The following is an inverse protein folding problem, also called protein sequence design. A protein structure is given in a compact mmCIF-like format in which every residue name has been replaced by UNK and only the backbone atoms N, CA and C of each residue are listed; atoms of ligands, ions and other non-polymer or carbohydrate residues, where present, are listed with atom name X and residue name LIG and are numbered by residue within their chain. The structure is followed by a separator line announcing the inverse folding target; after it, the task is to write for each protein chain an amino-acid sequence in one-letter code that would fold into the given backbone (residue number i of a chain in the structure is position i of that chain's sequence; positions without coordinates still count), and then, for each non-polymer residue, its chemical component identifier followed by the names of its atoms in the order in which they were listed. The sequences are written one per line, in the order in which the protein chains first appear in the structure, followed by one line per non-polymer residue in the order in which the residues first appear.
data_IF_595556091005
#
_entry.id   IF_595556091005
#
_cell.length_a   1.000
_cell.length_b   1.000
_cell.length_c   1.000
_cell.angle_alpha   90.00
_cell.angle_beta   90.00
_cell.angle_gamma   90.00
#
_symmetry.space_group_name_H-M   'P 1'
#
loop_
_entity.id
_entity.type
_entity.pdbx_description
1 polymer ?
#
# COMPACT_ATOMS: atom_id res chain seq x y z
N UNK A 1 7.06 11.56 26.26
CA UNK A 1 7.33 11.29 24.47
C UNK A 1 6.13 11.66 23.87
N UNK A 2 5.76 12.54 23.46
CA UNK A 2 4.23 12.63 22.81
C UNK A 2 4.19 11.67 21.72
N UNK A 3 3.59 10.68 21.84
CA UNK A 3 3.63 9.80 20.52
C UNK A 3 2.94 10.52 19.38
N UNK A 4 3.25 11.18 18.24
CA UNK A 4 2.48 12.08 16.66
C UNK A 4 1.37 10.76 16.87
N UNK A 5 -0.24 11.39 17.52
CA UNK A 5 -0.99 11.26 16.46
C UNK A 5 -1.27 11.04 14.79
N UNK A 6 -1.07 10.33 14.01
CA UNK A 6 -0.66 10.24 12.72
C UNK A 6 -2.14 11.11 12.09
N UNK A 7 -1.96 12.70 11.99
CA UNK A 7 -2.80 13.22 11.57
C UNK A 7 -3.32 13.31 9.89
N UNK A 8 -2.79 12.49 9.06
CA UNK A 8 -3.29 12.56 7.65
C UNK A 8 -3.21 10.89 7.51
N UNK A 9 -4.11 10.32 7.39
CA UNK A 9 -4.72 9.31 6.84
C UNK A 9 -4.69 9.22 5.32
N UNK A 10 -4.13 8.84 4.78
CA UNK A 10 -4.59 9.01 2.81
C UNK A 10 -5.90 8.27 3.02
N UNK A 11 -6.93 9.19 2.13
CA UNK A 11 -8.45 8.45 1.98
C UNK A 11 -8.43 6.90 0.90
N UNK A 12 -7.38 7.27 0.16
CA UNK A 12 -6.84 6.56 -0.91
C UNK A 12 -6.45 4.86 -0.30
N UNK A 13 -5.79 4.97 0.62
CA UNK A 13 -5.35 3.89 1.62
C UNK A 13 -6.35 3.44 2.68
N UNK A 14 -6.70 2.18 2.78
CA UNK A 14 -7.63 2.01 4.02
C UNK A 14 -7.30 1.10 4.95
N UNK A 15 -5.84 0.38 5.10
CA UNK A 15 -5.84 -0.50 5.80
C UNK A 15 -5.02 -1.68 5.40
N UNK A 16 -3.45 -1.71 6.58
CA UNK A 16 -2.70 -2.69 6.35
C UNK A 16 -3.46 -4.07 6.77
N UNK A 17 -3.29 -4.78 5.41
CA UNK A 17 -3.80 -6.56 5.96
C UNK A 17 -3.02 -7.77 5.38
N UNK A 18 -1.71 -7.29 5.64
CA UNK A 18 -0.59 -8.15 5.08
C UNK A 18 -0.55 -9.97 5.45
N UNK A 19 -1.58 -10.18 6.59
CA UNK A 19 -1.72 -11.23 7.31
C UNK A 19 -2.75 -11.92 6.84
N UNK A 20 -3.83 -11.22 6.62
CA UNK A 20 -5.48 -11.33 5.70
C UNK A 20 -5.12 -11.95 4.60
N UNK A 21 -4.27 -11.32 3.97
CA UNK A 21 -3.90 -11.12 2.52
C UNK A 21 -3.08 -12.33 2.30
N UNK A 22 -1.98 -12.73 2.61
CA UNK A 22 -1.30 -14.24 2.97
C UNK A 22 -2.31 -15.27 3.13
N UNK A 23 -3.19 -14.86 3.83
CA UNK A 23 -4.01 -16.11 4.56
C UNK A 23 -5.03 -16.82 2.95
N UNK A 24 -5.60 -15.61 2.44
CA UNK A 24 -6.73 -15.47 1.35
C UNK A 24 -5.95 -15.97 -0.04
N UNK A 25 -4.69 -15.37 -0.29
CA UNK A 25 -3.68 -15.63 -1.40
C UNK A 25 -2.39 -15.81 -1.28
N UNK A 26 -2.19 -16.80 -1.12
CA UNK A 26 -0.86 -16.95 -0.52
C UNK A 26 0.55 -17.09 -1.55
N UNK A 27 -0.32 -16.69 -2.59
CA UNK A 27 1.09 -17.04 -4.48
C UNK A 27 1.23 -15.13 -4.49
N UNK A 28 0.93 -14.69 -3.81
CA UNK A 28 0.90 -12.70 -4.15
C UNK A 28 2.32 -13.15 -3.22
N UNK A 29 3.18 -13.25 -2.22
CA UNK A 29 4.42 -13.28 -1.56
C UNK A 29 5.34 -13.74 -2.74
N UNK A 30 5.09 -14.68 -3.67
CA UNK A 30 5.84 -14.53 -4.79
C UNK A 30 6.09 -13.20 -5.57
N UNK A 31 4.98 -12.37 -5.40
CA UNK A 31 5.60 -10.93 -6.38
C UNK A 31 5.75 -9.95 -5.20
N UNK A 32 6.77 -10.56 -4.28
CA UNK A 32 7.22 -9.69 -3.39
C UNK A 32 8.75 -10.10 -3.32
N UNK A 33 9.52 -8.76 -3.47
CA UNK A 33 10.75 -9.01 -3.49
C UNK A 33 11.19 -9.84 -2.09
N UNK A 34 12.30 -10.02 -2.12
CA UNK A 34 12.52 -10.84 -0.33
C UNK A 34 13.31 -10.19 0.56
N UNK A 35 12.38 -8.40 0.94
CA UNK A 35 12.34 -8.06 1.15
C UNK A 35 11.36 -7.65 2.42
N UNK A 36 11.48 -7.45 4.18
CA UNK A 36 10.23 -7.07 5.00
C UNK A 36 9.54 -5.81 4.50
N UNK A 37 8.19 -5.64 4.24
CA UNK A 37 6.98 -4.88 3.90
C UNK A 37 5.64 -4.99 4.43
N UNK A 38 4.86 -4.29 3.92
CA UNK A 38 3.60 -4.39 3.81
C UNK A 38 2.44 -4.50 3.56
N UNK A 39 1.76 -5.26 3.28
CA UNK A 39 0.75 -4.66 2.24
C UNK A 39 -0.89 -4.26 2.35
N UNK A 40 -1.00 -3.13 2.13
CA UNK A 40 -1.89 -2.36 2.03
C UNK A 40 -3.40 -2.40 1.28
N UNK A 41 -4.28 -2.19 1.56
CA UNK A 41 -6.07 -2.13 0.84
C UNK A 41 -6.01 -0.45 0.54
N UNK A 42 -5.81 -0.50 -1.03
CA UNK A 42 -5.73 0.65 -1.63
C UNK A 42 -7.12 1.28 -2.97
N UNK A 43 -7.25 1.63 -3.25
CA UNK A 43 -8.34 2.56 -4.17
C UNK A 43 -7.93 2.32 -5.42
N UNK A 44 -8.82 1.61 -6.44
CA UNK A 44 -7.92 1.35 -7.77
C UNK A 44 -7.45 1.96 -8.68
N UNK A 45 -7.90 3.75 -8.50
CA UNK A 45 -7.43 4.67 -8.80
C UNK A 45 -5.90 4.66 -8.12
N UNK A 46 -5.69 4.87 -6.89
CA UNK A 46 -4.47 4.63 -6.81
C UNK A 46 -3.18 4.00 -6.62
N UNK A 47 -3.71 2.56 -6.66
CA UNK A 47 -3.34 1.15 -7.23
C UNK A 47 -2.84 1.18 -8.87
N UNK A 48 -3.37 1.97 -9.39
CA UNK A 48 -3.12 2.18 -11.05
C UNK A 48 -2.23 3.00 -11.21
N UNK A 49 -2.06 4.17 -9.96
CA UNK A 49 -0.80 5.39 -10.46
C UNK A 49 0.38 4.84 -9.89
N UNK A 50 0.21 3.94 -8.79
CA UNK A 50 1.25 3.47 -8.14
C UNK A 50 1.57 2.23 -9.14
N UNK A 51 1.14 1.25 -9.95
CA UNK A 51 1.47 0.37 -11.25
C UNK A 51 2.37 1.25 -12.20
N UNK A 52 1.59 2.18 -12.08
CA UNK A 52 2.68 3.30 -13.19
C UNK A 52 3.87 4.00 -13.02
N UNK A 53 4.04 4.25 -11.41
CA UNK A 53 4.96 4.08 -11.04
C UNK A 53 6.25 2.98 -10.81
N UNK A 54 5.67 2.04 -10.92
CA UNK A 54 6.83 1.09 -11.02
C UNK A 54 6.51 0.15 -9.32
N UNK A 55 5.92 0.87 -8.73
CA UNK A 55 5.57 0.02 -7.42
C UNK A 55 4.85 -1.68 -7.57
N UNK A 56 4.97 -2.23 -6.70
CA UNK A 56 4.52 -3.46 -6.56
C UNK A 56 2.66 -3.92 -5.68
N UNK A 57 1.98 -4.30 -7.62
CA UNK A 57 0.61 -4.09 -7.10
C UNK A 57 -0.11 -5.81 -7.38
N UNK A 58 -0.60 -5.78 -6.66
CA UNK A 58 -1.68 -7.27 -6.60
C UNK A 58 -2.96 -6.81 -6.77
N UNK A 59 -4.06 -7.19 -8.08
CA UNK A 59 -5.54 -7.53 -7.81
C UNK A 59 -5.77 -8.28 -7.95
N UNK A 60 -6.51 -8.88 -7.43
CA UNK A 60 -7.95 -10.03 -6.88
C UNK A 60 -9.12 -9.37 -6.96
N UNK A 61 -9.66 -10.08 -7.96
CA UNK A 61 -11.32 -9.81 -7.74
C UNK A 61 -12.51 -8.34 -8.43
N UNK A 62 -11.85 -7.77 -6.53
CA UNK A 62 -12.90 -6.58 -6.64
C UNK A 62 -11.43 -5.71 -5.41
N UNK A 63 -10.78 -5.90 -5.32
CA UNK A 63 -9.55 -5.58 -4.41
C UNK A 63 -8.14 -5.20 -4.96
N UNK A 64 -7.69 -4.03 -4.91
CA UNK A 64 -6.22 -3.51 -5.11
C UNK A 64 -5.61 -3.10 -4.17
N UNK A 65 -4.00 -3.97 -4.13
CA UNK A 65 -3.24 -4.39 -2.77
C UNK A 65 -1.68 -3.60 -3.57
N UNK A 66 -1.19 -2.49 -2.30
CA UNK A 66 -0.05 -2.09 -2.93
C UNK A 66 0.70 -2.48 -1.85
N UNK A 67 2.05 -3.51 -2.11
CA UNK A 67 3.38 -3.74 -1.62
C UNK A 67 3.98 -2.18 -1.15
N UNK A 68 4.32 -1.87 0.05
CA UNK A 68 5.27 -1.27 0.48
C UNK A 68 6.56 -1.45 1.64
N UNK A 69 7.46 -1.12 1.86
CA UNK A 69 8.64 -1.29 2.51
C UNK A 69 8.88 -0.21 3.88
N UNK A 70 7.36 1.07 3.15
CA UNK A 70 7.95 2.03 4.18
C UNK A 70 6.76 1.99 5.48
N UNK A 71 7.07 1.90 6.56
CA UNK A 71 5.99 2.18 7.85
C UNK A 71 4.43 3.13 7.41
N UNK A 72 4.63 4.17 6.81
CA UNK A 72 4.28 4.56 6.60
C UNK A 72 3.57 4.68 4.71
N UNK A 73 2.13 4.65 4.46
CA UNK A 73 2.06 4.38 3.46
C UNK A 73 1.75 5.80 2.60
N UNK A 74 2.18 6.94 3.63
CA UNK A 74 1.88 8.18 3.15
C UNK A 74 3.22 8.56 2.81
N UNK A 75 3.90 8.67 3.54
CA UNK A 75 5.36 8.82 3.25
C UNK A 75 6.08 8.46 1.68
N UNK A 76 5.83 7.26 1.77
CA UNK A 76 5.88 6.71 0.30
C UNK A 76 5.56 7.38 -0.62
N UNK A 77 3.94 7.88 -0.65
CA UNK A 77 3.28 8.37 -1.63
C UNK A 77 4.19 9.71 -1.69
N UNK A 78 4.61 10.44 -0.94
CA UNK A 78 4.97 11.86 -1.32
C UNK A 78 6.27 11.56 -1.53
N UNK A 79 6.65 10.47 -1.45
CA UNK A 79 8.14 10.17 -2.27
C UNK A 79 7.84 9.69 -3.55
N UNK A 80 7.01 9.09 -4.32
CA UNK A 80 6.66 8.67 -4.95
C UNK A 80 6.03 9.95 -6.15
N UNK A 81 5.73 11.34 -5.41
CA UNK A 81 5.39 12.38 -5.70
C UNK A 81 3.73 12.11 -6.30
N UNK A 82 3.25 11.00 -5.38
CA UNK A 82 1.47 11.14 -5.48
C UNK A 82 0.55 11.76 -4.51
N UNK A 83 1.28 13.03 -4.31
CA UNK A 83 0.42 13.25 -3.49
C UNK A 83 -1.00 14.37 -3.46
N UNK A 84 -1.52 14.43 -4.73
CA UNK A 84 -3.17 14.14 -4.71
C UNK A 84 -3.84 12.87 -4.72
N UNK A 85 -3.28 11.76 -3.89
CA UNK A 85 -3.68 11.04 -3.24
C UNK A 85 -3.31 11.29 -1.89
N UNK A 86 -3.15 12.24 -0.86
CA UNK A 86 -3.02 12.16 0.33
C UNK A 86 -4.03 13.24 0.88
N UNK A 87 -4.88 13.81 0.00
CA UNK A 87 -5.88 15.26 0.67
C UNK A 87 -7.31 14.43 0.43
#
# INVERSE_FOLDING_TARGET
MQVAVPTKNSPHVFVNQTLTLLDYWPEVADRVPNIPGAWWLVTRSLAQALEASGEVVATAACSDWWFTTVDRPEDALEALGLTDFLA
#
